data_IF_245350869278
#
_entry.id   IF_245350869278
#
_cell.length_a   1.000
_cell.length_b   1.000
_cell.length_c   1.000
_cell.angle_alpha   90.00
_cell.angle_beta   90.00
_cell.angle_gamma   90.00
#
_symmetry.space_group_name_H-M   'P 1'
#
loop_
_entity.id
_entity.type
_entity.pdbx_description
1 polymer ?
#
# COMPACT_ATOMS: atom_id res chain seq x y z
N UNK A 1 14.67 16.22 -8.36
CA UNK A 1 14.05 17.31 -8.33
C UNK A 1 14.39 18.07 -9.42
N UNK A 2 14.11 18.62 -10.30
CA UNK A 2 14.36 19.45 -11.11
C UNK A 2 13.63 20.93 -11.14
N UNK A 3 14.05 21.96 -11.56
CA UNK A 3 13.07 23.11 -11.86
C UNK A 3 13.57 23.61 -12.95
N UNK A 4 12.17 24.55 -13.87
CA UNK A 4 12.23 25.08 -15.12
C UNK A 4 11.19 25.87 -14.91
N UNK A 5 11.61 26.73 -15.77
CA UNK A 5 10.36 28.01 -16.08
C UNK A 5 9.66 27.55 -16.76
N UNK A 6 8.33 28.13 -16.75
CA UNK A 6 7.05 27.74 -17.54
C UNK A 6 7.46 27.99 -19.08
N UNK A 7 8.01 29.18 -19.51
CA UNK A 7 8.25 29.10 -20.96
C UNK A 7 8.95 28.08 -21.03
N UNK A 8 9.96 27.34 -20.83
CA UNK A 8 10.66 26.09 -21.31
C UNK A 8 10.07 24.94 -20.64
N UNK A 9 8.81 24.79 -20.06
CA UNK A 9 8.11 23.98 -19.87
C UNK A 9 6.97 23.57 -20.95
N UNK A 10 6.37 24.67 -21.18
CA UNK A 10 5.30 24.71 -22.25
C UNK A 10 5.97 24.31 -23.38
N UNK A 11 7.58 24.91 -24.02
CA UNK A 11 7.83 24.60 -25.02
C UNK A 11 8.61 22.82 -25.33
N UNK A 12 8.84 22.09 -23.84
CA UNK A 12 9.56 21.14 -23.72
C UNK A 12 8.70 20.12 -22.88
N UNK A 13 6.97 20.36 -22.90
CA UNK A 13 6.54 19.78 -22.63
C UNK A 13 6.28 17.94 -22.46
N UNK A 14 6.69 17.35 -24.03
CA UNK A 14 6.60 16.24 -23.73
C UNK A 14 7.54 15.40 -22.89
N UNK A 15 9.22 16.18 -23.50
CA UNK A 15 10.63 16.10 -22.79
C UNK A 15 10.36 15.96 -20.83
N UNK A 16 9.18 16.82 -20.67
CA UNK A 16 9.06 17.54 -19.53
C UNK A 16 8.33 16.18 -18.49
N UNK A 17 6.85 15.93 -19.63
CA UNK A 17 6.47 14.46 -19.06
C UNK A 17 6.68 13.19 -18.69
N UNK A 18 8.17 12.94 -20.22
CA UNK A 18 9.30 11.44 -20.18
C UNK A 18 10.09 11.73 -19.23
N UNK A 19 10.07 12.80 -18.69
CA UNK A 19 11.24 13.05 -17.53
C UNK A 19 10.67 12.57 -16.55
N UNK A 20 9.59 13.22 -15.93
CA UNK A 20 9.22 12.78 -14.43
C UNK A 20 8.36 11.42 -14.14
N UNK A 21 8.09 10.34 -15.53
CA UNK A 21 7.41 9.21 -15.70
C UNK A 21 9.14 8.26 -15.43
N UNK A 22 10.04 8.79 -16.15
CA UNK A 22 11.22 7.57 -15.95
C UNK A 22 12.12 7.88 -15.00
N UNK A 23 12.17 9.16 -14.41
CA UNK A 23 13.00 9.58 -12.76
C UNK A 23 12.13 9.23 -11.94
N UNK A 24 10.91 8.76 -11.72
CA UNK A 24 9.84 8.73 -10.65
C UNK A 24 10.34 9.92 -9.73
N UNK A 25 10.37 11.24 -10.62
CA UNK A 25 10.81 12.41 -9.71
C UNK A 25 10.11 13.27 -9.55
N UNK A 26 9.66 14.68 -8.93
CA UNK A 26 9.32 15.92 -9.77
C UNK A 26 9.68 16.87 -10.16
N UNK A 27 9.43 17.35 -11.10
CA UNK A 27 9.82 18.65 -11.54
C UNK A 27 8.87 20.25 -11.02
N UNK A 28 9.59 21.46 -10.76
CA UNK A 28 8.55 22.62 -10.40
C UNK A 28 8.81 23.10 -11.31
N UNK A 29 7.56 23.83 -11.70
CA UNK A 29 7.63 24.90 -13.12
C UNK A 29 7.53 26.12 -12.41
N UNK A 30 8.30 27.11 -12.58
CA UNK A 30 8.40 28.15 -11.84
C UNK A 30 7.40 29.36 -12.93
N UNK A 31 6.79 30.23 -11.99
CA UNK A 31 6.01 30.92 -12.72
C UNK A 31 6.12 32.71 -12.20
N UNK A 32 6.52 33.76 -13.21
CA UNK A 32 6.70 34.88 -12.91
C UNK A 32 5.86 36.05 -12.69
N UNK A 33 4.31 35.70 -13.02
CA UNK A 33 3.36 36.47 -12.42
C UNK A 33 1.94 35.50 -11.55
N UNK A 34 2.72 34.24 -11.07
CA UNK A 34 2.06 33.05 -10.46
C UNK A 34 2.64 32.41 -9.46
N UNK A 35 2.14 31.18 -8.59
CA UNK A 35 2.70 30.47 -7.91
C UNK A 35 3.31 29.22 -8.81
N UNK A 36 4.41 28.68 -8.10
CA UNK A 36 4.94 27.52 -8.58
C UNK A 36 3.80 26.19 -8.66
N UNK A 37 4.59 25.79 -9.84
CA UNK A 37 3.49 24.08 -9.79
C UNK A 37 4.48 22.98 -9.96
N UNK A 38 3.74 22.05 -9.51
CA UNK A 38 4.70 20.89 -9.38
C UNK A 38 3.74 19.69 -10.62
N UNK A 39 4.68 19.08 -11.44
CA UNK A 39 4.39 18.08 -12.26
C UNK A 39 5.36 16.71 -11.85
N UNK A 40 4.52 15.60 -11.86
CA UNK A 40 5.12 14.50 -11.80
C UNK A 40 4.57 13.25 -12.57
N UNK A 41 4.63 12.24 -12.65
CA UNK A 41 4.42 10.76 -12.81
C UNK A 41 2.81 10.65 -12.31
N UNK A 42 1.40 9.79 -12.74
CA UNK A 42 0.76 9.53 -12.26
C UNK A 42 0.99 8.58 -11.00
N UNK A 43 2.22 7.54 -11.39
CA UNK A 43 2.24 5.94 -10.66
C UNK A 43 3.02 7.01 -9.50
N UNK A 44 4.47 7.97 -9.51
CA UNK A 44 4.35 8.74 -8.22
C UNK A 44 3.76 9.44 -7.34
N UNK A 45 2.52 10.28 -7.88
CA UNK A 45 1.56 10.69 -7.33
C UNK A 45 0.67 9.69 -6.40
N UNK A 46 0.47 9.01 -7.03
CA UNK A 46 -0.42 7.70 -6.43
C UNK A 46 0.13 7.12 -5.14
N UNK A 47 1.25 6.61 -5.45
CA UNK A 47 2.50 6.23 -4.35
C UNK A 47 2.94 7.17 -3.07
N UNK A 48 2.67 8.57 -3.38
CA UNK A 48 2.72 9.04 -2.41
C UNK A 48 1.41 9.32 -1.54
N UNK A 49 0.20 9.68 -2.59
CA UNK A 49 -1.08 9.54 -1.80
C UNK A 49 -1.62 8.12 -1.04
N UNK A 50 -0.39 7.18 -1.22
CA UNK A 50 -0.90 6.15 -0.84
C UNK A 50 0.33 5.98 0.64
N UNK A 51 0.87 6.42 0.47
CA UNK A 51 1.98 6.80 1.76
C UNK A 51 1.38 7.35 2.94
N UNK A 52 1.22 8.84 2.18
CA UNK A 52 0.34 9.48 3.48
C UNK A 52 -1.18 8.85 4.05
N UNK A 53 -1.93 8.13 2.49
CA UNK A 53 -3.01 7.40 3.40
C UNK A 53 -2.63 6.40 4.48
N UNK A 54 -1.28 5.81 4.24
CA UNK A 54 -1.53 4.64 5.55
C UNK A 54 -0.68 5.35 6.46
N UNK A 55 0.19 6.56 6.26
CA UNK A 55 0.44 6.91 7.62
C UNK A 55 -0.29 8.15 8.13
N UNK A 56 -1.70 8.37 7.98
CA UNK A 56 -2.74 8.93 8.33
C UNK A 56 -2.86 8.80 9.91
N UNK A 57 -2.98 7.46 10.06
CA UNK A 57 -3.37 7.06 11.47
C UNK A 57 -1.93 6.57 12.07
N UNK A 58 -2.11 7.29 13.35
CA UNK A 58 -0.64 7.26 14.08
C UNK A 58 -0.66 6.04 14.69
N UNK A 59 -1.96 5.29 14.29
CA UNK A 59 -2.18 3.74 15.34
C UNK A 59 -1.31 2.53 13.84
N UNK A 60 -2.06 3.40 13.00
CA UNK A 60 -1.57 2.88 11.30
C UNK A 60 -0.03 2.50 11.31
N UNK A 61 0.25 3.84 11.36
CA UNK A 61 1.72 4.16 11.32
C UNK A 61 2.55 3.11 12.05
N UNK A 62 2.27 3.37 13.60
CA UNK A 62 3.20 2.05 14.55
C UNK A 62 3.13 0.75 13.96
N UNK A 63 1.78 0.15 14.00
CA UNK A 63 1.33 -1.36 13.39
C UNK A 63 2.48 -1.58 12.50
N UNK A 64 2.09 -0.68 10.76
CA UNK A 64 2.83 -0.45 9.82
C UNK A 64 4.48 -0.52 10.30
N UNK A 65 5.56 0.24 10.91
CA UNK A 65 6.41 -0.01 11.13
C UNK A 65 6.98 -1.10 11.75
N UNK A 66 5.92 -1.45 12.95
CA UNK A 66 6.07 -2.54 13.77
C UNK A 66 6.65 -4.00 12.73
N UNK A 67 5.40 -4.01 11.83
CA UNK A 67 5.55 -4.94 11.02
C UNK A 67 6.68 -4.89 9.87
N UNK A 68 7.09 -3.81 9.40
CA UNK A 68 7.89 -3.80 8.56
C UNK A 68 9.73 -3.93 9.17
N UNK A 69 9.55 -3.81 10.66
CA UNK A 69 10.86 -4.29 11.49
C UNK A 69 10.70 -5.83 11.52
N UNK A 70 9.95 -6.06 11.92
CA UNK A 70 9.27 -7.89 12.37
C UNK A 70 9.67 -8.52 10.86
N UNK A 71 9.28 -7.84 9.64
CA UNK A 71 9.50 -8.44 8.50
C UNK A 71 11.13 -8.76 8.33
N UNK A 72 12.09 -6.84 8.38
CA UNK A 72 13.57 -7.04 8.37
C UNK A 72 14.27 -7.82 9.27
N UNK A 73 13.82 -8.39 10.37
CA UNK A 73 13.97 -9.45 11.49
C UNK A 73 14.05 -10.46 10.95
N UNK A 74 12.76 -11.25 10.14
CA UNK A 74 13.11 -12.52 9.59
C UNK A 74 11.56 -12.91 10.55
N UNK A 75 10.84 -12.29 11.14
CA UNK A 75 10.19 -12.32 12.26
C UNK A 75 8.72 -12.82 11.24
N UNK A 76 8.83 -13.68 10.33
CA UNK A 76 7.73 -13.32 10.08
C UNK A 76 6.73 -15.15 9.59
N UNK A 77 5.77 -14.91 9.41
CA UNK A 77 5.10 -16.68 9.74
C UNK A 77 4.15 -16.66 8.14
N UNK A 78 4.90 -18.10 7.43
CA UNK A 78 4.03 -18.36 6.40
C UNK A 78 2.93 -19.20 6.54
N UNK A 79 1.66 -18.50 5.91
CA UNK A 79 0.44 -19.14 5.92
C UNK A 79 -0.20 -19.36 4.53
N UNK A 80 -0.98 -20.49 3.95
CA UNK A 80 -1.44 -20.51 3.04
C UNK A 80 -2.56 -19.89 2.75
N UNK A 81 -2.69 -19.15 1.26
CA UNK A 81 -4.20 -18.38 1.17
C UNK A 81 -5.44 -19.13 1.85
N UNK A 82 -6.37 -18.36 2.51
CA UNK A 82 -7.53 -18.72 2.60
C UNK A 82 -8.19 -18.59 1.78
N UNK A 83 -9.34 -19.68 0.88
CA UNK A 83 -10.10 -19.60 -0.16
C UNK A 83 -11.81 -18.91 0.89
N UNK A 84 -12.46 -18.28 0.88
CA UNK A 84 -13.57 -17.34 1.06
C UNK A 84 -14.33 -18.87 1.31
N UNK A 85 -14.40 -19.75 0.82
CA UNK A 85 -15.77 -20.72 0.41
C UNK A 85 -15.81 -21.92 1.36
N UNK A 86 -14.45 -21.44 2.51
CA UNK A 86 -14.83 -22.80 3.45
C UNK A 86 -15.57 -22.39 4.79
N UNK A 87 -16.84 -21.87 4.38
CA UNK A 87 -17.97 -22.02 5.69
C UNK A 87 -18.74 -22.86 5.26
N UNK A 88 -18.18 -24.05 5.12
CA UNK A 88 -20.03 -25.26 5.63
C UNK A 88 -18.95 -26.76 5.55
N UNK A 89 -18.30 -27.29 6.62
CA UNK A 89 -18.67 -28.18 7.42
C UNK A 89 -17.50 -28.58 8.51
N UNK A 90 -18.22 -28.50 9.69
CA UNK A 90 -18.06 -28.97 11.17
C UNK A 90 -19.35 -29.76 11.60
N UNK A 91 -20.05 -30.21 10.97
CA UNK A 91 -21.06 -30.81 11.54
C UNK A 91 -20.18 -32.38 12.44
N UNK A 92 -19.29 -31.91 13.51
CA UNK A 92 -18.97 -33.04 14.11
C UNK A 92 -20.77 -33.18 14.73
N UNK A 93 -20.66 -35.06 13.97
CA UNK A 93 -21.37 -35.72 14.52
C UNK A 93 -20.50 -36.29 16.05
N UNK A 94 -21.43 -36.13 17.23
CA UNK A 94 -20.87 -37.01 18.06
C UNK A 94 -21.79 -37.94 18.01
N UNK A 95 -22.05 -38.90 17.16
CA UNK A 95 -22.66 -40.53 17.57
C UNK A 95 -21.45 -41.31 18.34
N UNK A 96 -21.81 -41.51 19.40
CA UNK A 96 -21.40 -42.15 20.56
C UNK A 96 -21.99 -43.32 20.91
N UNK A 97 -21.74 -44.36 20.43
CA UNK A 97 -22.62 -45.81 20.60
C UNK A 97 -22.77 -45.98 22.38
N UNK A 98 -23.54 -46.19 22.43
CA UNK A 98 -23.55 -47.36 23.89
C UNK A 98 -22.52 -48.06 24.54
N UNK A 99 -22.92 -47.78 25.99
CA UNK A 99 -21.84 -48.37 27.04
C UNK A 99 -22.44 -48.42 28.07
N UNK A 100 -23.25 -49.52 28.45
CA UNK A 100 -23.86 -50.09 29.88
C UNK A 100 -23.23 -49.00 30.98
N UNK A 101 -24.04 -48.68 32.11
CA UNK A 101 -23.74 -49.47 33.58
C UNK A 101 -25.02 -49.25 34.07
N UNK A 102 -25.42 -51.17 34.21
CA UNK A 102 -27.12 -50.72 35.04
C UNK A 102 -26.64 -50.77 36.84
N UNK A 103 -27.65 -50.29 37.42
CA UNK A 103 -27.92 -50.81 38.81
C UNK A 103 -27.18 -49.90 39.89
N UNK A 104 -27.74 -49.25 40.48
CA UNK A 104 -27.92 -49.53 41.88
C UNK A 104 -28.99 -47.79 42.74
#
# INVERSE_FOLDING_TARGET
MRVVSFSEARKHLKSVLDTVNDDANATIVTRRDADDAVVMSLDYYNSLMETVYLLKSPANAAHLAESIAQYQAGKTVTHELIDITDESNSSDDNERADGDIENA
#
